data_IF_948144332320
#
_entry.id   IF_948144332320
#
_cell.length_a   1.000
_cell.length_b   1.000
_cell.length_c   1.000
_cell.angle_alpha   90.00
_cell.angle_beta   90.00
_cell.angle_gamma   90.00
#
_symmetry.space_group_name_H-M   'P 1'
#
loop_
_entity.id
_entity.type
_entity.pdbx_description
1 polymer ?
#
# COMPACT_ATOMS: atom_id res chain seq x y z
N UNK A 1 42.34 -42.38 7.57
CA UNK A 1 42.79 -41.09 7.68
C UNK A 1 41.80 -39.89 6.95
N UNK A 2 41.72 -40.51 4.82
CA UNK A 2 41.06 -39.64 4.31
C UNK A 2 39.55 -39.39 4.24
N UNK A 3 39.21 -39.90 5.20
CA UNK A 3 37.45 -39.61 5.92
C UNK A 3 36.99 -38.62 6.10
N UNK A 4 38.31 -38.37 7.60
CA UNK A 4 38.21 -37.34 8.42
C UNK A 4 38.50 -36.08 7.63
N UNK A 5 39.70 -35.89 6.34
CA UNK A 5 39.65 -34.84 5.58
C UNK A 5 38.81 -34.45 4.52
N UNK A 6 38.21 -35.28 4.25
CA UNK A 6 36.68 -35.19 2.77
C UNK A 6 35.41 -34.76 3.89
N UNK A 7 35.47 -34.72 5.20
CA UNK A 7 34.23 -34.35 6.14
C UNK A 7 34.46 -32.79 6.37
N UNK A 8 36.55 -32.49 6.41
CA UNK A 8 36.47 -31.37 6.68
C UNK A 8 36.26 -29.62 5.18
N UNK A 9 36.60 -30.64 4.29
CA UNK A 9 36.57 -29.90 3.04
C UNK A 9 34.92 -29.80 2.68
N UNK A 10 34.03 -30.70 3.04
CA UNK A 10 32.47 -30.91 3.19
C UNK A 10 31.79 -29.45 4.11
N UNK A 11 32.50 -29.52 5.15
CA UNK A 11 32.25 -27.78 5.72
C UNK A 11 32.74 -26.73 5.44
N UNK A 12 33.66 -26.78 5.10
CA UNK A 12 34.46 -25.54 5.01
C UNK A 12 33.64 -24.78 3.66
N UNK A 13 33.27 -25.33 2.49
CA UNK A 13 32.97 -25.53 1.19
C UNK A 13 31.50 -25.11 1.89
N UNK A 14 30.83 -25.59 2.86
CA UNK A 14 29.21 -25.02 3.16
C UNK A 14 29.46 -23.76 4.03
N UNK A 15 30.69 -23.36 4.57
CA UNK A 15 30.83 -22.42 5.89
C UNK A 15 31.51 -20.69 4.75
N UNK A 16 32.01 -20.69 3.63
CA UNK A 16 32.04 -20.01 2.49
C UNK A 16 30.58 -19.51 1.91
N UNK A 17 30.25 -20.37 1.38
CA UNK A 17 28.59 -20.25 0.55
C UNK A 17 27.28 -19.47 1.57
N UNK A 18 27.48 -19.53 2.92
CA UNK A 18 26.68 -18.97 3.99
C UNK A 18 27.10 -17.57 4.29
N UNK A 19 28.50 -17.30 3.88
CA UNK A 19 29.09 -15.82 4.87
C UNK A 19 29.02 -14.46 3.33
N UNK A 20 28.87 -15.08 2.13
CA UNK A 20 28.62 -14.54 0.80
C UNK A 20 27.20 -14.43 0.95
N UNK A 21 26.10 -14.83 1.20
CA UNK A 21 24.94 -14.77 0.67
C UNK A 21 24.28 -13.46 2.12
N UNK A 22 25.07 -13.43 3.21
CA UNK A 22 24.33 -12.58 4.28
C UNK A 22 25.05 -11.43 3.91
N UNK A 23 26.24 -11.18 3.41
CA UNK A 23 27.18 -9.96 3.42
C UNK A 23 25.80 -9.32 1.91
N UNK A 24 25.51 -9.57 0.96
CA UNK A 24 24.82 -9.24 0.01
C UNK A 24 23.39 -9.26 0.54
N UNK A 25 22.48 -9.66 1.34
CA UNK A 25 21.52 -9.42 1.94
C UNK A 25 21.06 -8.29 2.57
N UNK A 26 22.70 -8.35 3.29
CA UNK A 26 22.30 -6.96 4.29
C UNK A 26 22.42 -5.66 3.63
N UNK A 27 23.34 -5.79 2.62
CA UNK A 27 23.28 -4.87 1.40
C UNK A 27 22.55 -4.32 0.90
N UNK A 28 21.73 -5.39 0.04
CA UNK A 28 20.20 -4.84 -0.67
C UNK A 28 19.28 -4.79 0.11
N UNK A 29 18.95 -4.92 1.62
CA UNK A 29 18.23 -4.71 2.58
C UNK A 29 18.77 -3.15 3.22
N UNK A 30 19.96 -2.87 2.84
CA UNK A 30 19.64 -1.18 3.25
C UNK A 30 19.52 -0.56 2.18
N UNK A 31 20.09 -1.06 0.90
CA UNK A 31 19.26 0.12 -0.43
C UNK A 31 17.76 0.02 -0.26
N UNK A 32 17.40 -0.98 -0.06
CA UNK A 32 15.47 -1.04 0.30
C UNK A 32 15.56 0.21 1.14
N UNK A 33 15.90 -0.13 2.53
CA UNK A 33 16.05 1.63 4.14
C UNK A 33 16.00 2.69 2.79
N UNK A 34 16.65 2.80 2.30
CA UNK A 34 17.53 4.19 1.95
C UNK A 34 16.44 4.51 0.78
N UNK A 35 15.74 3.64 0.00
CA UNK A 35 14.41 4.11 -0.85
C UNK A 35 13.27 4.04 -0.38
N UNK A 36 13.40 3.64 0.68
CA UNK A 36 12.08 3.59 1.95
C UNK A 36 12.35 5.41 2.25
N UNK A 37 13.44 6.18 2.64
CA UNK A 37 13.27 6.48 3.27
C UNK A 37 12.97 7.89 2.79
N UNK A 38 13.32 8.02 1.46
CA UNK A 38 13.70 8.80 0.44
C UNK A 38 12.15 9.00 -0.42
N UNK A 39 11.71 7.75 -0.05
CA UNK A 39 10.08 8.00 -0.57
C UNK A 39 8.85 8.08 0.65
N UNK A 40 9.52 8.40 1.49
CA UNK A 40 9.08 8.91 2.78
C UNK A 40 8.88 10.12 2.67
N UNK A 41 10.47 11.05 2.24
CA UNK A 41 10.70 12.53 2.48
C UNK A 41 9.77 12.59 1.25
N UNK A 42 10.05 12.34 0.33
CA UNK A 42 8.98 13.18 -0.99
C UNK A 42 7.15 12.51 -0.79
N UNK A 43 7.04 11.84 0.13
CA UNK A 43 5.84 11.74 0.51
C UNK A 43 5.04 12.66 1.47
N UNK A 44 5.94 13.66 2.40
CA UNK A 44 5.87 14.94 3.41
C UNK A 44 5.66 16.21 2.29
N UNK A 45 6.64 16.13 1.14
CA UNK A 45 6.78 17.21 0.23
C UNK A 45 5.36 16.98 -0.21
N UNK A 46 4.74 16.55 -0.63
CA UNK A 46 3.74 16.52 -1.21
C UNK A 46 3.75 15.62 -2.58
N UNK A 47 4.90 14.86 -2.98
CA UNK A 47 5.28 14.93 -4.42
C UNK A 47 5.21 13.22 -4.06
N UNK A 48 3.65 12.61 -3.90
CA UNK A 48 2.91 11.72 -4.31
C UNK A 48 3.58 10.67 -5.18
N UNK A 49 3.49 10.84 -6.59
CA UNK A 49 3.63 10.34 -7.71
C UNK A 49 5.42 9.73 -7.73
N UNK A 50 6.62 10.76 -6.93
CA UNK A 50 7.90 9.98 -6.91
C UNK A 50 7.93 9.39 -5.37
N UNK A 51 7.27 9.81 -4.39
CA UNK A 51 7.14 8.62 -3.48
C UNK A 51 6.48 7.34 -3.65
N UNK A 52 5.59 7.07 -4.65
CA UNK A 52 5.19 5.92 -5.44
C UNK A 52 6.32 5.29 -5.85
N UNK A 53 7.09 5.72 -6.68
CA UNK A 53 8.01 5.38 -7.81
C UNK A 53 8.99 4.92 -6.59
N UNK A 54 9.89 5.54 -5.60
CA UNK A 54 10.37 5.27 -4.80
C UNK A 54 9.99 3.77 -3.90
N UNK A 55 9.48 4.38 -3.45
CA UNK A 55 9.29 2.77 -2.76
C UNK A 55 8.49 1.70 -3.12
N UNK A 56 8.17 1.83 -4.47
CA UNK A 56 7.97 0.47 -5.52
C UNK A 56 9.18 -0.28 -5.33
N UNK A 57 10.31 0.56 -6.14
CA UNK A 57 11.42 0.42 -5.80
C UNK A 57 12.33 -0.43 -4.55
N UNK A 58 11.83 0.44 -3.52
CA UNK A 58 11.65 -0.52 -2.21
C UNK A 58 11.46 -1.76 -1.98
N UNK A 59 10.33 -2.05 -2.11
CA UNK A 59 9.41 -3.09 -2.04
C UNK A 59 9.64 -4.02 -3.24
N UNK A 60 10.77 -3.96 -4.46
CA UNK A 60 11.01 -4.79 -5.18
C UNK A 60 12.16 -5.31 -4.68
N UNK A 61 13.30 -4.31 -4.23
CA UNK A 61 14.33 -5.45 -3.51
C UNK A 61 14.47 -5.49 -1.95
N UNK A 62 13.15 -5.64 -0.72
CA UNK A 62 12.35 -5.97 -0.15
C UNK A 62 10.86 -6.18 -0.04
N UNK A 63 10.63 -6.83 -0.26
CA UNK A 63 8.87 -7.29 -0.62
C UNK A 63 8.24 -7.15 0.39
N UNK A 64 9.20 -7.12 1.85
CA UNK A 64 8.38 -7.91 3.18
C UNK A 64 8.48 -6.20 4.03
N UNK A 65 8.74 -5.14 3.40
CA UNK A 65 9.27 -4.14 4.35
C UNK A 65 7.79 -3.28 4.47
N UNK A 66 7.34 -3.48 5.41
CA UNK A 66 5.49 -3.22 5.33
C UNK A 66 5.66 -1.65 5.17
N UNK A 67 6.36 -0.93 5.56
CA UNK A 67 6.66 0.38 5.41
C UNK A 67 6.13 1.28 4.33
N UNK A 68 7.23 0.69 3.53
CA UNK A 68 6.84 0.83 2.11
C UNK A 68 5.54 0.60 1.48
N UNK A 69 4.81 -0.26 2.00
CA UNK A 69 3.20 -0.81 1.10
C UNK A 69 2.49 0.41 1.91
N UNK A 70 2.62 0.60 3.31
CA UNK A 70 1.67 1.87 4.02
C UNK A 70 1.76 3.11 3.70
N UNK A 71 3.53 3.71 3.16
CA UNK A 71 3.48 4.78 2.71
C UNK A 71 2.90 4.86 1.16
N UNK A 72 2.90 3.77 0.00
CA UNK A 72 2.13 3.56 -1.12
C UNK A 72 1.07 4.14 -0.69
N UNK A 73 0.12 3.27 -0.04
CA UNK A 73 -1.30 3.33 0.38
C UNK A 73 -1.35 4.97 0.29
N UNK A 74 -0.77 5.59 1.36
CA UNK A 74 -1.30 6.86 1.43
C UNK A 74 -1.15 7.86 0.09
N UNK A 75 -0.01 7.55 -0.26
CA UNK A 75 0.54 8.57 -1.65
C UNK A 75 -0.86 8.26 -2.52
N UNK A 76 -0.95 7.07 -2.50
CA UNK A 76 -2.82 6.89 -3.93
C UNK A 76 -3.36 7.61 -3.31
N UNK A 77 -3.72 7.60 -1.82
CA UNK A 77 -4.84 7.94 -1.10
C UNK A 77 -4.88 9.59 -0.84
N UNK A 78 -3.78 9.90 -1.12
CA UNK A 78 -3.62 11.50 -1.27
C UNK A 78 -4.03 12.40 -2.35
N UNK A 79 -3.13 11.58 -3.48
CA UNK A 79 -3.68 11.50 -4.84
C UNK A 79 -4.90 11.23 -5.17
N UNK A 80 -5.51 10.42 -4.87
CA UNK A 80 -7.25 10.39 -5.01
C UNK A 80 -8.11 11.01 -4.04
N UNK A 81 -7.25 11.60 -3.25
CA UNK A 81 -8.20 12.88 -2.57
C UNK A 81 -8.14 14.14 -3.48
N UNK A 82 -6.87 14.40 -3.62
CA UNK A 82 -6.67 16.00 -4.47
C UNK A 82 -7.62 15.64 -5.71
N UNK A 83 -7.70 14.44 -6.16
CA UNK A 83 -8.56 14.52 -7.54
C UNK A 83 -10.21 13.78 -7.28
N UNK A 84 -10.45 13.58 -6.35
CA UNK A 84 -11.69 12.61 -5.81
C UNK A 84 -11.32 11.42 -6.86
N UNK A 85 -10.52 10.71 -6.90
CA UNK A 85 -10.38 9.74 -8.34
C UNK A 85 -10.51 8.40 -7.23
N UNK A 86 -12.11 7.54 -7.59
CA UNK A 86 -11.64 6.12 -7.11
C UNK A 86 -10.82 5.12 -7.40
N UNK A 87 -10.29 5.81 -8.99
CA UNK A 87 -9.38 4.47 -9.37
C UNK A 87 -8.13 4.04 -8.47
N UNK A 88 -7.32 5.75 -7.81
CA UNK A 88 -6.81 5.89 -7.23
C UNK A 88 -6.86 5.31 -5.73
N UNK A 89 -7.68 5.60 -5.17
CA UNK A 89 -8.12 4.87 -3.91
C UNK A 89 -8.32 3.53 -4.11
N UNK A 90 -8.70 2.88 -4.91
CA UNK A 90 -8.65 1.21 -4.76
C UNK A 90 -7.57 1.02 -5.69
N UNK A 91 -6.90 1.36 -6.29
CA UNK A 91 -5.50 0.66 -6.11
C UNK A 91 -4.42 1.02 -5.10
N UNK A 92 -4.45 1.80 -4.03
CA UNK A 92 -4.39 2.05 -2.65
C UNK A 92 -4.48 0.87 -1.88
N UNK A 93 -5.93 0.61 -2.08
CA UNK A 93 -6.93 -0.62 -1.44
C UNK A 93 -6.04 -1.74 -1.93
N UNK A 94 -6.11 -2.00 -3.32
CA UNK A 94 -5.21 -3.35 -3.75
C UNK A 94 -4.02 -3.34 -3.05
N UNK A 95 -2.96 -2.40 -2.98
CA UNK A 95 -1.88 -2.59 -2.35
C UNK A 95 -1.76 -3.05 -1.07
N UNK A 96 -2.12 -2.33 -0.24
CA UNK A 96 -2.30 -2.43 1.31
C UNK A 96 -3.12 -3.99 1.29
N UNK A 97 -3.58 -4.18 0.84
CA UNK A 97 -4.51 -5.73 1.49
C UNK A 97 -3.43 -6.17 0.94
N UNK A 98 -2.70 -6.58 -0.40
CA UNK A 98 -1.55 -7.41 -0.46
C UNK A 98 -0.74 -7.65 0.30
N UNK A 99 -0.35 -6.40 0.93
CA UNK A 99 0.68 -6.29 1.97
C UNK A 99 0.48 -7.14 3.19
N UNK A 100 -1.05 -6.54 3.65
CA UNK A 100 -1.34 -7.65 5.21
C UNK A 100 -1.41 -8.75 4.89
N UNK A 101 -1.65 -9.36 3.67
CA UNK A 101 -1.73 -11.02 3.50
C UNK A 101 -0.46 -11.51 3.48
N UNK A 102 0.33 -10.62 3.62
CA UNK A 102 1.51 -11.22 3.86
C UNK A 102 2.51 -11.26 5.25
N UNK A 103 1.58 -10.73 5.88
CA UNK A 103 2.00 -11.09 7.61
C UNK A 103 1.12 -9.90 8.30
N UNK A 104 0.58 -10.37 9.47
CA UNK A 104 -0.41 -9.89 10.02
C UNK A 104 -0.15 -8.71 10.93
N UNK A 105 0.22 -7.41 10.09
CA UNK A 105 0.65 -6.32 11.24
C UNK A 105 -0.24 -5.62 10.91
N UNK A 106 -0.98 -4.74 12.30
CA UNK A 106 -2.36 -4.01 12.99
C UNK A 106 -2.47 -3.00 12.33
N UNK A 107 -0.99 -2.15 12.04
CA UNK A 107 -0.84 -0.73 11.10
C UNK A 107 -1.22 -0.59 9.94
N UNK A 108 -1.58 -1.75 9.44
CA UNK A 108 -1.93 -2.17 8.05
C UNK A 108 -3.22 -2.33 7.68
N UNK A 109 -3.93 -2.47 8.93
CA UNK A 109 -5.48 -2.99 8.82
C UNK A 109 -6.66 -1.62 9.32
N UNK A 110 -5.75 -0.88 9.76
CA UNK A 110 -6.38 0.10 10.30
C UNK A 110 -6.62 0.81 8.52
N UNK A 111 -5.01 1.20 7.89
CA UNK A 111 -5.73 1.86 6.48
C UNK A 111 -6.26 1.16 5.50
N UNK A 112 -6.52 -0.33 5.39
CA UNK A 112 -7.41 -0.89 5.07
C UNK A 112 -8.67 -0.65 5.27
N UNK A 113 -9.26 -0.63 6.44
CA UNK A 113 -10.67 -0.05 7.04
C UNK A 113 -11.14 1.28 6.55
N UNK A 114 -9.87 2.00 6.63
CA UNK A 114 -9.73 3.64 6.20
C UNK A 114 -10.41 3.83 4.35
N UNK A 115 -9.39 3.03 4.18
CA UNK A 115 -9.13 2.73 2.26
C UNK A 115 -10.94 2.08 2.22
N UNK A 116 -11.57 1.38 2.57
CA UNK A 116 -12.34 0.57 2.33
C UNK A 116 -13.47 1.50 2.70
N UNK A 117 -13.89 2.41 3.93
CA UNK A 117 -14.59 3.39 3.75
C UNK A 117 -14.84 4.34 3.22
N UNK A 118 -13.60 5.09 2.69
CA UNK A 118 -13.51 6.37 1.76
C UNK A 118 -13.67 5.52 0.54
N UNK A 119 -13.82 4.05 -0.28
CA UNK A 119 -14.31 3.75 -1.29
C UNK A 119 -15.95 3.70 -1.42
N UNK A 120 -16.64 3.19 -0.47
CA UNK A 120 -17.95 3.17 -0.14
C UNK A 120 -18.58 4.62 -0.14
N UNK A 121 -17.55 5.20 0.55
CA UNK A 121 -18.43 7.37 0.49
C UNK A 121 -17.91 7.59 -1.10
N UNK A 122 -17.24 7.55 -2.06
CA UNK A 122 -17.50 7.56 -3.21
C UNK A 122 -18.35 6.75 -4.31
N UNK A 123 -18.49 5.75 -4.20
CA UNK A 123 -19.06 4.64 -4.73
C UNK A 123 -20.72 4.67 -4.56
N UNK A 124 -20.76 5.34 -3.29
CA UNK A 124 -22.15 5.57 -2.82
C UNK A 124 -22.05 7.08 -2.38
N UNK A 125 -22.26 8.08 -3.49
CA UNK A 125 -22.89 9.32 -3.01
C UNK A 125 -24.41 9.15 -2.65
N UNK A 126 -23.94 9.80 -0.85
CA UNK A 126 -25.08 9.42 -0.17
C UNK A 126 -25.60 10.71 -1.17
N UNK A 127 -27.00 10.30 -1.53
CA UNK A 127 -27.80 11.29 -1.92
C UNK A 127 -27.67 12.73 -2.00
N UNK A 128 -27.15 13.34 -2.57
CA UNK A 128 -26.90 14.81 -2.11
C UNK A 128 -28.36 15.29 -1.93
N UNK A 129 -28.77 15.66 -0.56
CA UNK A 129 -29.74 15.71 -0.02
C UNK A 129 -30.53 17.37 -1.39
N UNK A 130 -31.28 17.23 -2.15
CA UNK A 130 -31.89 17.44 -3.01
C UNK A 130 -32.57 18.68 -1.84
N UNK A 131 -32.50 19.41 -1.65
CA UNK A 131 -32.94 20.56 -0.77
C UNK A 131 -34.23 20.38 -1.76
N UNK A 132 -35.08 19.96 -1.07
CA UNK A 132 -36.62 19.61 -1.82
C UNK A 132 -37.05 21.06 -2.27
N UNK A 133 -37.29 21.36 -3.68
CA UNK A 133 -39.09 21.97 -3.72
C UNK A 133 -39.60 21.31 -4.07
N UNK A 134 -40.52 20.68 -3.14
CA UNK A 134 -42.00 20.17 -3.22
C UNK A 134 -42.89 20.65 -3.60
N UNK A 135 -42.60 20.35 -5.46
CA UNK A 135 -43.77 20.28 -6.10
C UNK A 135 -44.54 18.84 -5.85
N UNK A 136 -45.07 18.37 -4.95
CA UNK A 136 -45.75 17.23 -5.55
C UNK A 136 -47.20 17.52 -5.63
N UNK A 137 -47.56 17.96 -7.01
CA UNK A 137 -48.71 18.51 -7.08
C UNK A 137 -49.83 16.67 -7.23
N UNK A 138 -49.87 16.36 -6.09
CA UNK A 138 -51.27 15.27 -5.25
C UNK A 138 -52.55 15.81 -6.37
N UNK A 139 -52.80 15.49 -7.39
CA UNK A 139 -53.99 15.81 -8.77
C UNK A 139 -54.86 15.09 -7.31
N UNK A 140 -55.93 15.79 -6.92
CA UNK A 140 -57.24 14.71 -6.98
C UNK A 140 -58.07 15.88 -7.28
N UNK A 141 -58.51 16.73 -7.85
CA UNK A 141 -59.08 17.13 -8.24
C UNK A 141 -59.35 17.97 -10.13
N UNK A 142 -59.81 16.58 -10.58
CA UNK A 142 -61.05 16.47 -11.13
C UNK A 142 -62.26 16.70 -10.50
N UNK A 143 -63.66 17.42 -10.47
CA UNK A 143 -64.74 17.30 -10.38
C UNK A 143 -65.04 18.37 -8.62
N UNK A 144 -64.48 19.72 -8.21
CA UNK A 144 -65.68 20.43 -8.24
C UNK A 144 -65.58 22.21 -8.11
N UNK A 145 -66.23 22.50 -8.64
CA UNK A 145 -65.91 24.17 -9.00
C UNK A 145 -65.65 24.82 -10.20
#
# INVERSE_FOLDING_TARGET
MYKFILLLLLTFSFGLAIEQNTSKTLSDKNISMTLMVEGIELYKKGRYSDAISKLKKSIHIDPKNHVSHFVIGLSYDEQGNLSQNLKDIEKAYKYVKRSTQLKEENTSKEVLVYLEKKIDLIKTPREQPQYHKKECSTCPIGDLL
#
